data_IF_845231189142
#
_entry.id   IF_845231189142
#
_cell.length_a   1.000
_cell.length_b   1.000
_cell.length_c   1.000
_cell.angle_alpha   90.00
_cell.angle_beta   90.00
_cell.angle_gamma   90.00
#
_symmetry.space_group_name_H-M   'P 1'
#
loop_
_entity.id
_entity.type
_entity.pdbx_description
1 polymer ?
#
# COMPACT_ATOMS: atom_id res chain seq x y z
N UNK A 1 -1.64 -10.25 -6.31
CA UNK A 1 -0.67 -9.81 -7.47
C UNK A 1 -0.54 -8.90 -8.17
N UNK A 2 -1.39 -7.49 -8.22
CA UNK A 2 -0.92 -6.82 -8.82
C UNK A 2 -0.89 -5.35 -7.67
N UNK A 3 -1.09 -5.03 -6.58
CA UNK A 3 -0.66 -4.07 -5.45
C UNK A 3 0.13 -4.51 -5.03
N UNK A 4 0.33 -5.59 -4.40
CA UNK A 4 2.19 -6.00 -3.93
C UNK A 4 3.02 -6.28 -5.17
N UNK A 5 2.99 -6.16 -5.58
CA UNK A 5 4.19 -6.10 -6.72
C UNK A 5 5.29 -4.92 -6.72
N UNK A 6 4.76 -4.36 -5.66
CA UNK A 6 6.04 -3.09 -5.59
C UNK A 6 5.79 -1.88 -6.97
N UNK A 7 5.15 -2.17 -8.02
CA UNK A 7 4.45 -1.54 -9.39
C UNK A 7 3.16 -1.24 -8.81
N UNK A 8 2.25 -0.40 -8.69
CA UNK A 8 1.21 -0.08 -8.83
C UNK A 8 0.33 0.27 -9.78
N UNK A 9 1.53 0.57 -10.73
CA UNK A 9 0.87 1.52 -11.92
C UNK A 9 -0.04 0.54 -12.68
N UNK A 10 -0.07 -0.85 -12.84
CA UNK A 10 -0.81 -1.96 -13.43
C UNK A 10 -2.16 -1.56 -12.83
N UNK A 11 -2.49 -1.05 -11.76
CA UNK A 11 -4.30 -0.94 -11.52
C UNK A 11 -4.31 0.22 -12.41
N UNK A 12 -3.96 1.35 -13.08
CA UNK A 12 -4.56 2.39 -14.12
C UNK A 12 -5.84 1.29 -14.72
N UNK A 13 -5.73 0.37 -15.58
CA UNK A 13 -6.94 -0.33 -15.96
C UNK A 13 -8.27 -1.14 -14.91
N UNK A 14 -7.94 -0.60 -13.64
CA UNK A 14 -8.97 -1.25 -12.76
C UNK A 14 -10.00 -0.09 -12.56
N UNK A 15 -9.68 1.07 -12.81
CA UNK A 15 -10.69 2.55 -12.39
C UNK A 15 -10.55 3.08 -13.48
N UNK A 16 -12.50 3.84 -13.80
CA UNK A 16 -12.85 4.76 -14.41
C UNK A 16 -12.19 5.63 -14.41
N UNK A 17 -12.22 6.44 -15.82
CA UNK A 17 -11.18 7.65 -15.43
C UNK A 17 -11.59 9.05 -14.64
N UNK A 18 -12.72 9.07 -13.93
CA UNK A 18 -13.23 10.10 -13.10
C UNK A 18 -13.41 9.29 -11.67
N UNK A 19 -13.22 7.77 -11.83
CA UNK A 19 -13.16 7.40 -10.24
C UNK A 19 -12.64 8.46 -9.11
N UNK A 20 -13.30 7.94 -7.60
CA UNK A 20 -12.84 8.51 -6.75
C UNK A 20 -12.07 7.58 -5.31
N UNK A 21 -11.12 8.08 -4.89
CA UNK A 21 -10.49 7.09 -3.55
C UNK A 21 -10.05 8.08 -2.71
N UNK A 22 -10.51 7.62 -1.28
CA UNK A 22 -9.79 8.12 0.07
C UNK A 22 -9.27 7.16 0.85
N UNK A 23 -8.32 7.68 1.78
CA UNK A 23 -7.56 6.63 3.02
C UNK A 23 -8.38 7.53 3.95
N UNK A 24 -8.88 6.76 4.78
CA UNK A 24 -8.41 7.25 6.39
C UNK A 24 -7.65 6.39 7.39
N UNK A 25 -7.60 6.75 8.80
CA UNK A 25 -6.76 6.29 9.94
C UNK A 25 -7.52 6.12 11.15
N UNK A 26 -7.72 5.32 12.29
CA UNK A 26 -8.46 5.87 13.19
C UNK A 26 -7.79 6.84 13.81
N UNK A 27 -8.72 7.71 14.73
CA UNK A 27 -8.08 9.09 15.46
C UNK A 27 -7.65 8.89 16.41
N UNK A 28 -7.02 8.85 17.24
CA UNK A 28 -6.26 8.43 18.81
C UNK A 28 -6.11 9.07 19.29
N UNK A 29 -6.91 10.33 20.39
CA UNK A 29 -6.63 11.80 21.11
C UNK A 29 -5.62 10.83 22.31
N UNK A 30 -5.59 10.28 22.44
CA UNK A 30 -5.31 9.93 23.58
C UNK A 30 -3.55 9.26 23.58
N UNK A 31 -3.28 9.26 22.31
CA UNK A 31 -1.96 8.37 21.82
C UNK A 31 -1.02 9.40 21.20
N UNK A 32 -0.54 10.55 21.84
CA UNK A 32 0.65 11.10 21.72
C UNK A 32 2.10 10.82 21.08
N UNK A 33 2.16 9.41 21.16
CA UNK A 33 3.20 8.74 20.42
C UNK A 33 3.00 8.78 19.07
N UNK A 34 4.58 8.64 18.71
CA UNK A 34 4.38 8.33 17.25
C UNK A 34 3.46 7.67 16.68
N UNK A 35 2.21 8.07 16.06
CA UNK A 35 1.44 7.03 15.25
C UNK A 35 2.58 5.83 14.84
N UNK A 36 2.17 4.30 14.82
CA UNK A 36 2.72 3.37 13.38
C UNK A 36 2.09 3.83 12.34
N UNK A 37 1.06 4.39 12.32
CA UNK A 37 0.35 5.05 10.98
C UNK A 37 1.05 6.06 10.47
N UNK A 38 2.14 6.82 11.00
CA UNK A 38 2.83 7.99 10.31
C UNK A 38 2.73 8.01 8.75
N UNK A 39 3.09 7.26 8.10
CA UNK A 39 3.37 7.62 6.63
C UNK A 39 1.53 7.45 6.17
N UNK A 40 0.62 7.17 6.84
CA UNK A 40 -0.60 7.41 6.19
C UNK A 40 -1.63 8.39 6.38
N UNK A 41 -0.94 9.15 7.78
CA UNK A 41 -1.54 10.51 8.84
C UNK A 41 -2.04 11.71 7.29
N UNK A 42 -0.70 11.73 6.24
CA UNK A 42 -1.05 12.79 5.43
C UNK A 42 -2.12 12.85 4.46
N UNK A 43 -2.52 11.19 4.11
CA UNK A 43 -3.43 11.35 3.20
C UNK A 43 -5.18 11.05 4.54
N UNK A 44 -4.77 11.05 5.43
CA UNK A 44 -5.92 10.67 6.19
C UNK A 44 -7.23 11.51 6.01
N UNK A 45 -8.11 11.19 5.79
CA UNK A 45 -9.13 11.98 5.18
C UNK A 45 -10.83 11.76 6.42
N UNK A 46 -10.50 12.27 7.25
CA UNK A 46 -11.54 12.24 8.33
C UNK A 46 -12.32 13.46 8.19
N UNK A 47 -13.98 13.45 7.69
CA UNK A 47 -14.49 14.23 7.70
C UNK A 47 -15.00 15.22 8.86
N UNK A 48 -15.35 14.36 9.92
CA UNK A 48 -15.63 14.53 11.02
C UNK A 48 -14.58 15.60 12.01
N UNK A 49 -13.39 15.74 12.04
CA UNK A 49 -12.59 16.40 12.12
C UNK A 49 -11.57 17.21 11.41
N UNK A 50 -11.94 17.16 10.16
CA UNK A 50 -10.98 17.80 8.71
C UNK A 50 -12.21 18.87 8.24
N UNK A 51 -12.36 20.10 9.04
CA UNK A 51 -13.31 21.20 8.93
C UNK A 51 -12.92 22.18 7.67
N UNK A 52 -11.67 22.16 7.03
CA UNK A 52 -11.76 23.15 5.97
C UNK A 52 -11.94 22.44 4.98
N UNK A 53 -12.76 23.32 3.97
CA UNK A 53 -13.37 22.55 2.67
C UNK A 53 -12.39 21.97 1.80
N UNK A 54 -11.56 22.80 1.60
CA UNK A 54 -10.55 22.90 0.44
C UNK A 54 -9.37 21.18 0.34
N UNK A 55 -8.78 21.15 1.40
CA UNK A 55 -8.29 20.11 2.17
C UNK A 55 -9.18 18.79 2.10
N UNK A 56 -10.54 18.99 2.54
CA UNK A 56 -11.56 17.95 2.18
C UNK A 56 -11.82 17.66 0.72
N UNK A 57 -11.53 18.64 -0.11
CA UNK A 57 -11.05 18.00 -1.60
C UNK A 57 -10.07 17.64 -2.06
N UNK A 58 -9.03 18.28 -1.60
CA UNK A 58 -7.31 17.66 -1.33
C UNK A 58 -7.63 16.64 -1.46
N UNK A 59 -8.10 16.19 -0.16
CA UNK A 59 -7.64 14.95 0.31
C UNK A 59 -8.34 13.53 -0.38
N UNK A 60 -8.95 13.85 -1.52
CA UNK A 60 -9.85 12.74 -2.74
C UNK A 60 -9.42 13.00 -3.65
N UNK A 61 -8.84 12.28 -4.03
CA UNK A 61 -8.39 11.46 -5.32
C UNK A 61 -9.57 11.49 -6.47
N UNK A 62 -9.71 11.93 -7.42
CA UNK A 62 -10.54 11.94 -8.30
C UNK A 62 -10.96 11.48 -9.94
N UNK A 63 -9.39 11.35 -9.78
CA UNK A 63 -9.43 10.86 -11.31
C UNK A 63 -7.81 9.59 -11.11
N UNK A 64 -8.23 8.72 -12.12
CA UNK A 64 -7.45 7.26 -12.19
C UNK A 64 -6.22 7.53 -11.85
N UNK A 65 -5.64 8.76 -12.78
CA UNK A 65 -4.12 8.91 -12.13
C UNK A 65 -3.79 9.10 -10.82
N UNK A 66 -4.35 10.37 -10.16
CA UNK A 66 -4.23 10.45 -9.17
C UNK A 66 -4.42 9.62 -8.08
N UNK A 67 -5.23 8.67 -8.25
CA UNK A 67 -5.69 7.33 -7.11
C UNK A 67 -4.13 6.54 -7.67
N UNK A 68 -3.79 6.00 -8.57
CA UNK A 68 -2.78 5.42 -9.11
C UNK A 68 -1.33 6.16 -8.20
N UNK A 69 -1.20 7.17 -9.04
CA UNK A 69 -0.16 7.75 -8.06
C UNK A 69 -0.23 7.88 -6.42
N UNK A 70 -1.29 8.50 -5.61
CA UNK A 70 -1.17 7.95 -4.40
C UNK A 70 -1.54 6.61 -3.50
N UNK A 71 -1.38 5.44 -4.52
CA UNK A 71 -1.78 3.92 -4.20
C UNK A 71 -0.35 3.99 -4.11
N UNK A 72 1.13 4.52 -5.35
CA UNK A 72 2.12 4.19 -5.79
C UNK A 72 2.92 5.04 -4.21
N UNK A 73 2.89 5.98 -3.83
CA UNK A 73 3.15 6.48 -2.55
C UNK A 73 3.03 5.97 -1.18
N UNK A 74 2.10 5.32 -0.77
CA UNK A 74 1.94 4.15 -0.29
C UNK A 74 3.12 3.03 0.02
N UNK A 75 3.22 2.72 1.50
CA UNK A 75 4.12 1.48 2.04
C UNK A 75 3.96 0.66 0.96
N UNK A 76 5.25 -0.80 0.31
CA UNK A 76 4.89 -1.83 0.21
C UNK A 76 4.29 -2.27 0.42
N UNK A 77 3.12 -3.52 0.18
CA UNK A 77 2.43 -4.35 1.10
C UNK A 77 2.63 -5.78 0.81
N UNK A 78 2.25 -6.29 1.94
CA UNK A 78 1.88 -8.03 1.45
C UNK A 78 0.57 -8.22 1.82
N UNK A 79 -0.47 -8.56 1.16
CA UNK A 79 -1.76 -9.31 2.08
C UNK A 79 -1.61 -10.39 2.07
N UNK A 80 -2.15 -11.01 3.20
CA UNK A 80 -2.72 -12.36 3.22
C UNK A 80 -4.32 -12.61 3.01
N UNK A 81 -4.16 -12.79 1.46
CA UNK A 81 -5.37 -12.89 1.19
C UNK A 81 -6.36 -14.70 1.42
N UNK A 82 -5.74 -15.32 2.76
CA UNK A 82 -6.16 -16.15 3.60
C UNK A 82 -7.35 -15.83 4.49
N UNK A 83 -6.71 -14.26 5.05
CA UNK A 83 -7.44 -13.62 6.21
C UNK A 83 -8.47 -12.87 5.24
N UNK A 84 -9.34 -12.54 3.61
CA UNK A 84 -9.98 -11.86 3.79
C UNK A 84 -11.25 -12.14 3.70
N UNK A 85 -11.73 -11.63 4.17
CA UNK A 85 -13.63 -11.60 4.44
C UNK A 85 -13.77 -10.49 3.76
N UNK A 86 -14.74 -10.55 2.45
CA UNK A 86 -15.65 -10.25 1.72
C UNK A 86 -16.80 -10.01 2.01
N UNK A 87 -17.56 -9.15 1.96
CA UNK A 87 -19.14 -8.54 2.42
C UNK A 87 -19.52 -8.14 1.11
N UNK A 88 -20.63 -8.41 0.19
CA UNK A 88 -21.68 -7.93 -0.82
C UNK A 88 -22.70 -7.87 -0.41
N UNK A 89 -22.61 -5.95 0.10
CA UNK A 89 -23.76 -5.55 0.26
C UNK A 89 -24.83 -4.94 -0.18
N UNK A 90 -24.47 -4.84 -1.57
CA UNK A 90 -25.04 -4.23 -2.48
C UNK A 90 -24.73 -4.80 -3.97
N UNK A 91 -26.06 -5.55 -5.04
CA UNK A 91 -25.38 -5.49 -5.96
C UNK A 91 -26.92 -5.32 -7.09
N UNK A 92 -26.74 -4.49 -8.14
CA UNK A 92 -27.49 -4.35 -8.62
C UNK A 92 -27.53 -4.66 -10.65
N UNK A 93 -28.43 -4.55 -11.46
CA UNK A 93 -27.47 -4.09 -12.99
C UNK A 93 -26.45 -3.35 -13.29
N UNK A 94 -26.49 -2.30 -12.70
CA UNK A 94 -25.44 -1.44 -12.92
C UNK A 94 -24.46 -1.52 -11.97
N UNK A 95 -24.47 -1.39 -10.65
CA UNK A 95 -23.21 -1.71 -9.82
C UNK A 95 -23.04 -2.71 -8.72
N UNK A 96 -22.19 -3.07 -8.18
CA UNK A 96 -21.84 -3.73 -7.68
C UNK A 96 -21.11 -3.10 -6.24
N UNK A 97 -21.17 -3.35 -5.05
CA UNK A 97 -21.29 -2.69 -3.74
C UNK A 97 -20.18 -3.49 -2.86
N UNK A 98 -19.06 -3.79 -2.31
CA UNK A 98 -18.69 -5.01 -1.59
C UNK A 98 -17.75 -4.16 -0.66
N UNK A 99 -17.15 -4.72 0.19
CA UNK A 99 -16.27 -4.80 0.93
C UNK A 99 -15.29 -5.64 1.53
N UNK A 100 -13.72 -5.29 1.61
CA UNK A 100 -12.89 -6.45 1.64
C UNK A 100 -12.38 -5.98 3.35
N UNK A 101 -12.35 -7.19 4.60
CA UNK A 101 -11.43 -7.12 5.27
C UNK A 101 -10.33 -8.17 5.28
N UNK A 102 -9.38 -7.22 6.08
CA UNK A 102 -7.86 -8.69 6.57
C UNK A 102 -7.02 -8.13 6.60
N UNK A 103 -5.66 -8.09 6.54
CA UNK A 103 -4.83 -8.02 7.40
C UNK A 103 -3.39 -8.07 5.94
N UNK A 104 -2.69 -6.90 6.16
CA UNK A 104 -1.40 -7.15 5.78
C UNK A 104 0.25 -6.58 6.23
N UNK A 105 0.88 -7.24 5.54
CA UNK A 105 2.55 -6.86 6.60
C UNK A 105 3.25 -5.43 5.39
N UNK A 106 3.48 -4.44 5.99
CA UNK A 106 4.39 -3.39 5.62
C UNK A 106 5.79 -4.17 5.19
N UNK A 107 5.91 -4.22 3.85
CA UNK A 107 7.57 -4.77 3.25
C UNK A 107 8.72 -4.07 3.23
N UNK A 108 8.31 -2.53 3.22
CA UNK A 108 9.06 -1.40 3.05
C UNK A 108 8.66 -0.17 3.47
N UNK A 109 8.96 0.55 3.95
CA UNK A 109 8.35 2.06 5.15
C UNK A 109 9.60 1.88 6.30
N UNK A 110 9.08 3.21 7.13
CA UNK A 110 9.76 3.35 8.60
C UNK A 110 9.00 2.49 9.23
N UNK A 111 7.47 2.32 8.73
CA UNK A 111 7.04 1.14 9.94
C UNK A 111 6.87 -0.58 9.20
N UNK A 112 8.36 -1.32 8.81
CA UNK A 112 8.62 -2.00 8.24
C UNK A 112 8.39 -3.46 9.15
N UNK A 113 7.69 -4.62 8.46
CA UNK A 113 7.26 -5.59 9.33
C UNK A 113 6.10 -5.53 10.40
N UNK A 114 5.77 -4.06 10.00
CA UNK A 114 4.11 -3.79 11.11
C UNK A 114 3.09 -4.51 10.25
N UNK A 115 1.86 -5.34 10.79
CA UNK A 115 0.97 -5.91 10.70
C UNK A 115 -0.13 -5.16 10.96
N UNK A 116 -0.90 -4.44 9.64
CA UNK A 116 -1.74 -3.98 9.59
C UNK A 116 -3.20 -4.39 9.27
N UNK A 117 -4.66 -3.86 10.03
CA UNK A 117 -5.50 -4.38 9.14
C UNK A 117 -6.61 -3.30 9.01
N UNK A 118 -6.75 -3.70 7.91
CA UNK A 118 -7.80 -3.03 6.85
C UNK A 118 -9.53 -3.26 6.32
N UNK A 119 -10.20 -1.95 6.16
CA UNK A 119 -11.32 -2.25 5.42
C UNK A 119 -11.54 -1.54 4.10
N UNK A 120 -11.17 -2.26 3.04
CA UNK A 120 -11.52 -1.08 1.96
C UNK A 120 -12.78 -1.94 0.99
N UNK A 121 -13.74 -0.55 0.77
CA UNK A 121 -15.00 -0.53 0.58
C UNK A 121 -14.79 -0.08 -1.09
N UNK A 122 -15.31 -1.08 -1.84
CA UNK A 122 -15.61 -0.65 -3.03
C UNK A 122 -16.35 -0.21 -3.97
N UNK A 123 -16.78 0.59 -4.60
CA UNK A 123 -18.30 0.60 -5.79
C UNK A 123 -17.25 0.66 -7.15
N UNK A 124 -18.27 -0.25 -7.94
CA UNK A 124 -17.62 -0.87 -8.78
C UNK A 124 -18.93 -1.37 -9.92
N UNK A 125 -18.47 -1.14 -11.23
CA UNK A 125 -19.37 -1.38 -12.33
C UNK A 125 -18.91 -1.87 -13.23
N UNK A 126 -20.05 -3.15 -13.48
CA UNK A 126 -19.79 -4.02 -14.79
C UNK A 126 -19.15 -3.35 -16.28
N UNK A 127 -17.85 -3.90 -16.90
CA UNK A 127 -16.93 -3.08 -17.76
C UNK A 127 -17.46 -3.78 -18.99
N UNK A 128 -17.30 -5.25 -18.90
CA UNK A 128 -17.37 -6.06 -19.97
C UNK A 128 -18.12 -7.34 -18.84
N UNK A 129 -18.45 -8.55 -19.77
CA UNK A 129 -19.04 -9.69 -19.66
C UNK A 129 -18.17 -10.70 -17.96
N UNK A 130 -17.36 -10.14 -18.11
CA UNK A 130 -16.57 -10.88 -16.56
C UNK A 130 -15.43 -9.79 -15.97
N UNK A 131 -15.49 -8.41 -16.30
CA UNK A 131 -14.67 -7.50 -15.57
C UNK A 131 -15.10 -6.43 -14.76
N UNK A 132 -15.06 -5.86 -13.81
CA UNK A 132 -15.24 -4.73 -12.97
C UNK A 132 -14.47 -3.78 -12.90
N UNK A 133 -15.22 -2.22 -13.34
CA UNK A 133 -14.01 -1.04 -12.74
C UNK A 133 -14.60 -0.09 -11.87
N UNK A 134 -13.95 -0.02 -11.50
CA UNK A 134 -13.73 0.81 -10.18
C UNK A 134 -14.21 2.37 -10.32
N UNK A 135 -15.35 2.37 -9.41
CA UNK A 135 -15.66 3.81 -9.40
C UNK A 135 -15.58 4.56 -8.37
N UNK A 136 -15.79 3.61 -7.01
CA UNK A 136 -15.39 4.68 -5.81
C UNK A 136 -14.33 3.18 -4.51
N UNK A 137 -13.19 4.06 -4.33
CA UNK A 137 -12.78 3.31 -3.20
C UNK A 137 -12.32 3.48 -2.23
N UNK A 138 -12.17 3.07 -1.00
CA UNK A 138 -12.50 3.71 0.24
C UNK A 138 -11.73 2.93 1.36
N UNK A 139 -10.06 3.31 1.20
CA UNK A 139 -9.26 2.56 2.32
C UNK A 139 -9.27 3.08 3.66
N UNK A 140 -9.24 1.68 5.00
CA UNK A 140 -9.44 2.23 5.98
C UNK A 140 -8.19 1.48 6.65
N UNK A 141 -7.35 2.12 7.30
CA UNK A 141 -6.29 0.93 7.98
C UNK A 141 -6.07 1.30 9.10
N UNK A 142 -5.65 0.93 9.90
CA UNK A 142 -5.21 0.56 11.53
C UNK A 142 -4.53 -0.40 11.71
N UNK A 143 -3.66 -0.38 12.93
CA UNK A 143 -3.18 -1.25 13.65
C UNK A 143 -3.58 -2.69 13.80
N UNK A 144 -3.43 -3.72 13.60
CA UNK A 144 -3.79 -5.04 14.01
C UNK A 144 -3.60 -5.54 15.24
N UNK A 145 -4.87 -6.06 15.63
CA UNK A 145 -5.39 -6.27 17.38
C UNK A 145 -3.82 -7.71 17.49
N UNK A 146 -3.31 -8.06 18.43
CA UNK A 146 -2.41 -9.13 19.22
C UNK A 146 -3.19 -10.58 18.34
N UNK A 147 -4.50 -10.62 18.65
CA UNK A 147 -5.37 -11.93 17.78
C UNK A 147 -5.11 -12.15 16.10
N UNK A 148 -5.38 -10.65 15.69
CA UNK A 148 -5.01 -10.70 14.27
C UNK A 148 -3.84 -10.82 13.72
N UNK A 149 -2.67 -10.32 14.47
CA UNK A 149 -0.92 -10.69 14.16
C UNK A 149 -0.93 -12.08 14.23
N UNK A 150 -1.03 -13.13 15.46
CA UNK A 150 -1.19 -14.37 15.82
C UNK A 150 -1.54 -15.48 14.46
N UNK A 151 -2.35 -15.05 13.68
CA UNK A 151 -2.82 -15.46 12.76
C UNK A 151 -2.08 -15.71 11.64
N UNK A 152 -1.28 -14.25 11.34
CA UNK A 152 -0.61 -14.29 9.98
C UNK A 152 0.90 -14.84 10.59
N UNK A 153 1.47 -14.96 11.99
CA UNK A 153 2.69 -15.54 12.16
C UNK A 153 2.56 -16.73 12.14
N UNK A 154 1.55 -17.73 12.36
CA UNK A 154 1.66 -19.35 11.64
C UNK A 154 1.28 -19.44 10.77
N UNK A 155 0.86 -18.60 9.81
CA UNK A 155 0.83 -18.98 8.04
C UNK A 155 1.74 -18.46 7.55
N UNK A 156 2.99 -19.87 7.31
CA UNK A 156 4.01 -19.15 6.21
C UNK A 156 3.70 -19.10 4.78
N UNK A 157 2.73 -18.44 4.37
CA UNK A 157 2.21 -17.97 2.95
C UNK A 157 2.81 -16.54 2.66
N UNK A 158 3.26 -15.89 3.18
CA UNK A 158 3.87 -14.41 2.65
C UNK A 158 4.57 -15.07 1.55
N UNK A 159 4.89 -14.74 0.25
CA UNK A 159 5.55 -14.94 -0.59
C UNK A 159 7.04 -13.92 -0.59
N UNK A 160 7.77 -15.00 -0.01
CA UNK A 160 9.10 -14.20 0.12
C UNK A 160 9.66 -13.19 -1.24
N UNK A 161 9.69 -12.20 -1.06
CA UNK A 161 10.64 -11.00 -2.20
C UNK A 161 11.83 -11.76 -2.63
N UNK A 162 11.46 -11.93 -4.26
CA UNK A 162 12.73 -12.78 -4.96
C UNK A 162 13.89 -12.02 -4.45
N UNK A 163 15.29 -12.99 -4.26
CA UNK A 163 16.39 -12.09 -3.80
C UNK A 163 16.97 -11.39 -4.91
N UNK A 164 17.33 -9.98 -4.27
CA UNK A 164 17.93 -9.54 -5.36
C UNK A 164 19.21 -9.33 -6.20
N UNK A 165 18.78 -9.48 -7.44
CA UNK A 165 20.53 -9.94 -8.38
C UNK A 165 21.38 -8.74 -7.81
N UNK A 166 21.79 -8.42 -7.20
CA UNK A 166 23.16 -7.42 -6.86
C UNK A 166 23.99 -7.80 -8.35
N UNK A 167 23.96 -6.37 -8.74
CA UNK A 167 24.72 -6.59 -10.24
C UNK A 167 26.33 -6.37 -9.95
N UNK A 168 27.19 -7.17 -10.93
CA UNK A 168 28.36 -7.59 -10.36
C UNK A 168 29.26 -6.17 -10.07
N UNK A 169 29.92 -5.71 -8.95
CA UNK A 169 30.29 -4.50 -8.72
C UNK A 169 31.65 -4.77 -9.68
N UNK A 170 31.81 -3.28 -10.21
CA UNK A 170 33.11 -3.04 -11.50
C UNK A 170 34.20 -3.62 -10.48
N UNK A 171 35.08 -4.76 -11.14
CA UNK A 171 36.38 -5.21 -10.70
C UNK A 171 37.00 -4.10 -10.67
N UNK A 172 37.89 -3.97 -9.38
CA UNK A 172 38.83 -2.67 -9.49
C UNK A 172 40.37 -3.22 -9.73
N UNK A 173 40.69 -2.71 -10.84
CA UNK A 173 41.84 -2.89 -11.54
C UNK A 173 42.74 -2.05 -10.51
N UNK A 174 42.81 -2.43 -9.32
CA UNK A 174 44.43 -2.04 -8.86
C UNK A 174 45.73 -2.81 -9.47
N UNK A 175 46.12 -2.01 -10.65
CA UNK A 175 47.70 -2.38 -11.12
C UNK A 175 48.43 -1.89 -10.08
N UNK A 176 49.37 -2.84 -9.41
CA UNK A 176 50.55 -2.01 -8.83
C UNK A 176 51.26 -1.71 -9.13
N UNK A 177 51.54 -0.40 -8.31
CA UNK A 177 52.47 0.64 -8.72
C UNK A 177 53.81 -0.35 -7.68
N UNK A 178 55.26 -0.73 -8.35
CA UNK A 178 56.00 -1.33 -7.54
C UNK A 178 56.35 0.02 -7.54
N UNK A 179 57.22 0.23 -6.20
CA UNK A 179 58.04 1.45 -5.88
C UNK A 179 59.43 0.72 -6.01
N UNK A 180 60.56 1.60 -7.05
CA UNK A 180 61.74 0.81 -6.70
C UNK A 180 62.64 1.37 -5.09
N UNK A 181 63.65 1.09 -4.45
CA UNK A 181 64.37 1.25 -3.35
C UNK A 181 65.46 2.47 -3.63
N UNK A 182 66.02 2.80 -3.00
CA UNK A 182 67.08 3.77 -3.89
C UNK A 182 68.33 3.47 -3.33
N UNK A 183 69.42 3.66 -4.33
CA UNK A 183 70.92 3.32 -4.51
C UNK A 183 71.73 4.17 -3.30
N UNK A 184 72.04 3.84 -3.06
CA UNK A 184 73.24 4.23 -1.63
C UNK A 184 74.07 5.41 -2.32
N UNK A 185 74.60 6.43 -1.71
CA UNK A 185 76.09 6.57 -1.77
C UNK A 185 76.04 8.07 -0.37
#
# INVERSE_FOLDING_TARGET
>A
LTYDSGDRQGLLGAYLDKACFSLSIPFNPEDPAPSSLCEYVKDNRNIKKLKDPHLRLQLLKSTKHDIVRSLCVLPATQHDFSSFVVDQWLQTERVLCFSVNGVFKEVVGKSQSSVRAFTRTFIAIPASSSSLCILNDQLFVRDATPKETHTVGSSSQFPHPPPALCPPSPRSNRKWCRLSPPSPA
#
